data_IF_388914629266
#
_entry.id   IF_388914629266
#
_cell.length_a   1.000
_cell.length_b   1.000
_cell.length_c   1.000
_cell.angle_alpha   90.00
_cell.angle_beta   90.00
_cell.angle_gamma   90.00
#
_symmetry.space_group_name_H-M   'P 1'
#
loop_
_entity.id
_entity.type
_entity.pdbx_description
1 polymer ?
#
# COMPACT_ATOMS: atom_id res chain seq x y z
N UNK A 1 -23.16 -68.30 27.99
CA UNK A 1 -23.80 -67.69 28.78
C UNK A 1 -22.90 -66.26 28.74
N UNK A 2 -23.26 -65.49 27.64
CA UNK A 2 -22.46 -64.51 27.71
C UNK A 2 -23.35 -63.16 28.44
N UNK A 3 -22.41 -62.33 29.05
CA UNK A 3 -23.13 -61.08 30.03
C UNK A 3 -22.61 -59.98 28.61
N UNK A 4 -23.61 -59.32 27.78
CA UNK A 4 -23.44 -57.89 27.43
C UNK A 4 -23.42 -57.01 28.00
N UNK A 5 -22.47 -56.40 28.60
CA UNK A 5 -22.18 -55.12 28.99
C UNK A 5 -22.80 -53.91 27.80
N UNK A 6 -24.31 -53.48 28.65
CA UNK A 6 -24.42 -51.68 28.13
C UNK A 6 -23.91 -50.84 28.27
N UNK A 7 -23.21 -50.27 27.18
CA UNK A 7 -22.47 -49.05 27.69
C UNK A 7 -23.99 -48.22 27.61
N UNK A 8 -23.58 -46.95 28.84
CA UNK A 8 -24.94 -45.94 28.37
C UNK A 8 -23.97 -44.88 27.44
N UNK A 9 -25.08 -45.06 26.19
CA UNK A 9 -25.11 -44.18 25.21
C UNK A 9 -25.50 -42.59 25.30
N UNK A 10 -25.33 -41.78 26.95
CA UNK A 10 -25.83 -40.89 27.79
C UNK A 10 -24.64 -39.47 27.73
N UNK A 11 -23.41 -40.64 27.69
CA UNK A 11 -22.02 -39.62 27.50
C UNK A 11 -21.74 -38.97 25.91
N UNK A 12 -22.07 -39.29 24.90
CA UNK A 12 -21.75 -38.38 23.61
C UNK A 12 -22.80 -37.51 22.84
N UNK A 13 -24.14 -37.61 23.71
CA UNK A 13 -24.47 -36.53 23.58
C UNK A 13 -24.47 -35.02 23.49
N UNK A 14 -23.27 -34.95 24.94
CA UNK A 14 -23.09 -33.96 25.51
C UNK A 14 -21.68 -33.21 24.71
N UNK A 15 -20.84 -33.80 24.39
CA UNK A 15 -19.72 -33.30 23.43
C UNK A 15 -20.11 -32.80 21.61
N UNK A 16 -20.86 -33.42 21.62
CA UNK A 16 -21.68 -32.59 19.97
C UNK A 16 -22.45 -31.67 19.81
N UNK A 17 -23.16 -30.89 21.69
CA UNK A 17 -23.72 -29.87 21.14
C UNK A 17 -23.01 -28.78 21.25
N UNK A 18 -21.32 -28.84 22.20
CA UNK A 18 -20.48 -27.86 22.44
C UNK A 18 -19.58 -27.52 21.01
N UNK A 19 -19.47 -28.24 20.08
CA UNK A 19 -18.53 -27.93 18.82
C UNK A 19 -19.28 -27.43 18.00
N UNK A 20 -20.45 -27.67 17.77
CA UNK A 20 -21.74 -26.50 16.53
C UNK A 20 -22.10 -25.21 17.41
N UNK A 21 -21.77 -25.13 18.39
CA UNK A 21 -21.10 -23.93 18.61
C UNK A 21 -20.17 -22.86 18.53
N UNK A 22 -19.19 -23.57 18.10
CA UNK A 22 -17.77 -22.37 17.68
C UNK A 22 -17.57 -22.02 16.62
N UNK A 23 -18.36 -22.73 15.19
CA UNK A 23 -18.59 -22.03 13.72
C UNK A 23 -19.42 -21.18 13.65
N UNK A 24 -19.88 -20.20 14.04
CA UNK A 24 -20.63 -19.22 13.98
C UNK A 24 -19.94 -17.88 13.94
N UNK A 25 -19.27 -17.60 14.32
CA UNK A 25 -18.67 -16.10 14.04
C UNK A 25 -17.24 -16.07 13.52
N UNK A 26 -17.50 -16.01 11.98
CA UNK A 26 -16.52 -15.97 11.07
C UNK A 26 -17.25 -15.18 9.95
N UNK A 27 -18.40 -14.61 9.78
CA UNK A 27 -18.86 -13.23 8.80
C UNK A 27 -18.48 -12.12 8.97
N UNK A 28 -17.02 -12.01 8.79
CA UNK A 28 -16.32 -11.06 8.43
C UNK A 28 -17.51 -9.68 8.00
N UNK A 29 -18.34 -9.03 8.78
CA UNK A 29 -18.95 -7.81 8.51
C UNK A 29 -18.08 -6.88 7.66
N UNK A 30 -17.94 -7.15 6.26
CA UNK A 30 -17.32 -6.34 5.28
C UNK A 30 -18.30 -5.28 5.55
N UNK A 31 -17.56 -3.74 5.94
CA UNK A 31 -18.29 -2.78 5.45
C UNK A 31 -19.17 -2.31 4.39
N UNK A 32 -20.34 -2.00 4.21
CA UNK A 32 -20.63 -1.85 3.23
C UNK A 32 -19.56 -0.90 2.05
N UNK A 33 -19.54 -0.98 0.61
CA UNK A 33 -18.85 0.02 -0.24
C UNK A 33 -20.00 1.09 -0.24
N UNK A 34 -19.39 2.10 0.39
CA UNK A 34 -20.13 3.51 -0.14
C UNK A 34 -19.64 4.88 0.16
N UNK A 35 -19.46 5.97 -0.79
CA UNK A 35 -18.97 7.33 -0.82
C UNK A 35 -18.34 7.12 0.48
N UNK A 36 -19.54 7.46 1.73
CA UNK A 36 -19.35 7.47 3.28
C UNK A 36 -17.81 6.68 3.75
N UNK A 37 -17.98 5.44 3.77
CA UNK A 37 -16.96 4.20 3.87
C UNK A 37 -15.73 3.99 3.10
N UNK A 38 -15.80 4.83 1.55
CA UNK A 38 -14.32 5.01 1.24
C UNK A 38 -13.97 5.99 1.40
N UNK A 39 -14.82 7.19 1.87
CA UNK A 39 -14.08 8.60 2.13
C UNK A 39 -13.41 7.95 3.42
N UNK A 40 -13.97 7.83 4.75
CA UNK A 40 -13.85 7.16 6.11
C UNK A 40 -11.97 6.53 5.85
N UNK A 41 -12.04 5.57 4.90
CA UNK A 41 -10.65 4.86 4.57
C UNK A 41 -10.05 5.45 4.03
N UNK A 42 -10.10 6.25 2.99
CA UNK A 42 -9.24 7.43 2.62
C UNK A 42 -8.87 8.14 3.36
N UNK A 43 -9.16 8.93 4.08
CA UNK A 43 -8.52 9.56 5.37
C UNK A 43 -8.03 9.00 6.31
N UNK A 44 -8.27 7.61 6.43
CA UNK A 44 -6.99 6.77 7.53
C UNK A 44 -6.23 6.93 6.93
N UNK A 45 -5.90 6.22 5.27
CA UNK A 45 -4.88 6.17 4.53
C UNK A 45 -4.02 7.39 4.67
N UNK A 46 -4.57 8.30 4.42
CA UNK A 46 -4.03 10.07 4.23
C UNK A 46 -3.40 10.29 5.53
N UNK A 47 -3.56 9.58 6.88
CA UNK A 47 -3.02 10.13 8.01
C UNK A 47 -2.19 9.12 8.07
N UNK A 48 -1.77 7.96 7.68
CA UNK A 48 -0.77 7.08 7.43
C UNK A 48 0.17 7.57 6.75
N UNK A 49 0.03 8.30 5.68
CA UNK A 49 0.61 8.81 4.62
C UNK A 49 0.21 10.13 4.68
N UNK A 50 1.07 11.34 4.94
CA UNK A 50 0.28 12.25 5.32
C UNK A 50 1.07 13.03 3.68
N UNK A 51 -0.06 13.67 2.94
CA UNK A 51 0.33 14.87 1.47
C UNK A 51 1.83 15.86 1.88
N UNK A 52 1.94 16.49 2.89
CA UNK A 52 2.39 17.07 3.28
C UNK A 52 4.50 16.16 3.87
N UNK A 53 4.20 15.20 4.39
CA UNK A 53 5.27 15.23 4.36
C UNK A 53 6.42 14.54 2.97
N UNK A 54 4.90 13.53 2.47
CA UNK A 54 4.82 13.64 1.02
C UNK A 54 6.29 14.45 0.29
N UNK A 55 5.68 15.53 0.13
CA UNK A 55 6.06 17.00 -0.30
C UNK A 55 7.14 17.47 0.25
N UNK A 56 7.41 16.99 1.38
CA UNK A 56 9.15 17.45 2.70
C UNK A 56 10.00 16.70 2.17
N UNK A 57 9.61 15.11 1.83
CA UNK A 57 10.70 14.24 1.63
C UNK A 57 10.69 14.31 -0.38
N UNK A 58 10.10 15.14 -0.82
CA UNK A 58 10.37 15.04 -2.04
C UNK A 58 11.29 16.47 -2.74
N UNK A 59 11.22 17.53 -1.72
CA UNK A 59 11.97 18.53 -1.85
C UNK A 59 13.32 18.67 -1.25
N UNK A 60 13.42 17.98 -0.13
CA UNK A 60 14.83 17.25 0.46
C UNK A 60 15.48 17.05 -0.50
N UNK A 61 14.79 15.49 -1.28
CA UNK A 61 15.80 15.20 -2.24
C UNK A 61 16.07 15.94 -3.51
N UNK A 62 14.97 16.52 -4.05
CA UNK A 62 15.20 17.81 -5.04
C UNK A 62 17.04 18.43 -4.32
N UNK A 63 16.16 18.77 -3.30
CA UNK A 63 17.35 20.30 -3.16
C UNK A 63 19.03 19.14 -2.27
N UNK A 64 18.71 17.81 -2.70
CA UNK A 64 20.42 17.38 -2.55
C UNK A 64 21.32 17.56 -3.55
N UNK A 65 20.59 17.78 -4.92
CA UNK A 65 21.56 18.42 -5.98
C UNK A 65 21.06 19.81 -6.01
N UNK A 66 21.41 20.71 -5.20
CA UNK A 66 21.60 22.12 -4.63
C UNK A 66 22.77 22.46 -3.76
N UNK A 67 23.81 23.16 -4.38
CA UNK A 67 24.80 24.30 -3.22
C UNK A 67 23.89 23.73 -1.99
N UNK A 68 24.97 23.53 -0.82
CA UNK A 68 24.54 23.45 0.72
C UNK A 68 24.15 24.55 1.00
N UNK A 69 24.06 25.50 0.61
CA UNK A 69 23.83 27.24 0.82
C UNK A 69 22.08 27.32 0.55
N UNK A 70 21.73 26.41 -0.87
CA UNK A 70 20.76 27.16 -1.10
C UNK A 70 19.06 25.93 -1.01
N UNK A 71 19.88 24.53 -0.40
CA UNK A 71 19.13 23.67 -0.03
C UNK A 71 17.82 24.15 0.71
N UNK A 72 17.99 25.02 2.03
CA UNK A 72 16.68 25.06 3.17
C UNK A 72 15.58 26.44 2.70
N UNK A 73 16.50 26.98 1.74
CA UNK A 73 15.65 28.06 0.75
C UNK A 73 14.74 27.43 -0.38
N UNK A 74 15.66 26.69 -1.04
CA UNK A 74 14.59 25.94 -2.03
C UNK A 74 13.32 24.80 -1.17
N UNK A 75 13.50 24.26 -0.26
CA UNK A 75 12.78 23.35 0.65
C UNK A 75 11.84 24.22 0.92
N UNK A 76 12.19 25.46 1.33
CA UNK A 76 10.96 26.54 2.12
C UNK A 76 10.34 26.54 1.16
N UNK A 77 10.53 27.34 -0.04
CA UNK A 77 9.89 27.82 -1.19
C UNK A 77 9.04 26.31 -1.66
N UNK A 78 9.32 25.14 -1.57
CA UNK A 78 8.57 24.03 -2.43
C UNK A 78 7.58 24.18 -1.34
N UNK A 79 7.79 24.17 0.08
CA UNK A 79 6.42 23.58 0.82
C UNK A 79 5.45 24.76 1.06
N UNK A 80 5.96 25.88 0.89
CA UNK A 80 5.48 26.97 1.48
C UNK A 80 4.15 27.39 0.73
N UNK A 81 4.27 26.87 -0.82
CA UNK A 81 3.20 27.48 -1.35
C UNK A 81 2.25 26.73 -2.15
N UNK A 82 2.33 25.24 -1.03
CA UNK A 82 1.50 24.38 -1.06
C UNK A 82 0.13 24.71 -0.60
N UNK A 83 -1.28 24.33 -0.82
CA UNK A 83 -2.59 24.35 -0.78
C UNK A 83 -2.42 22.84 0.16
N UNK A 84 -1.63 22.19 0.78
CA UNK A 84 -1.68 21.09 1.38
C UNK A 84 -3.45 20.51 1.65
N UNK A 85 -4.69 21.67 1.65
CA UNK A 85 -5.85 21.08 2.44
C UNK A 85 -6.62 20.88 0.63
N UNK A 86 -6.52 21.76 0.25
CA UNK A 86 -7.22 21.43 -1.56
C UNK A 86 -6.59 20.29 -2.32
N UNK A 87 -5.11 20.11 -1.68
CA UNK A 87 -4.26 18.61 -2.40
C UNK A 87 -5.29 17.42 -1.43
N UNK A 88 -5.12 17.79 -0.16
CA UNK A 88 -5.85 16.43 0.65
C UNK A 88 -7.06 16.24 0.18
N UNK A 89 -8.05 16.96 0.19
CA UNK A 89 -9.22 16.82 -0.38
C UNK A 89 -9.24 16.27 -1.75
N UNK A 90 -9.02 16.27 -3.15
CA UNK A 90 -8.44 16.16 -4.14
C UNK A 90 -8.28 14.96 -4.27
N UNK A 91 -6.58 14.66 -3.13
CA UNK A 91 -6.44 12.86 -3.24
C UNK A 91 -7.90 11.86 -2.70
N UNK A 92 -8.79 12.69 -1.56
CA UNK A 92 -9.39 11.70 -0.50
C UNK A 92 -10.83 11.69 -2.19
N UNK A 93 -11.09 13.03 -2.79
CA UNK A 93 -12.47 12.81 -3.82
C UNK A 93 -11.46 11.42 -4.72
N UNK A 94 -10.98 12.02 -5.07
CA UNK A 94 -9.88 10.56 -5.93
C UNK A 94 -10.11 9.63 -5.49
N UNK A 95 -9.50 9.40 -4.55
CA UNK A 95 -9.71 7.67 -3.82
C UNK A 95 -10.92 6.95 -4.03
N UNK A 96 -11.66 8.28 -3.35
CA UNK A 96 -13.23 7.81 -3.41
C UNK A 96 -14.11 7.22 -4.42
N UNK A 97 -13.53 7.80 -5.50
CA UNK A 97 -13.70 7.62 -7.04
C UNK A 97 -13.24 6.14 -7.70
N UNK A 98 -11.83 5.70 -7.43
CA UNK A 98 -11.01 4.57 -8.14
C UNK A 98 -11.15 3.83 -6.97
N UNK A 99 -11.49 3.49 -5.69
CA UNK A 99 -11.31 2.42 -5.06
C UNK A 99 -12.28 2.26 -4.17
N UNK A 100 -12.99 0.87 -4.42
CA UNK A 100 -13.33 0.40 -3.13
C UNK A 100 -12.74 0.60 -1.38
N UNK A 101 -13.99 0.16 -0.76
CA UNK A 101 -14.00 0.66 0.83
C UNK A 101 -12.99 -0.80 1.20
N UNK A 102 -12.61 -1.74 0.53
CA UNK A 102 -12.04 -2.99 1.18
C UNK A 102 -10.63 -2.57 0.97
N UNK A 103 -10.15 -2.10 -0.21
CA UNK A 103 -9.21 -1.77 -0.56
C UNK A 103 -8.24 -0.39 -0.21
N UNK A 104 -9.04 0.36 -0.23
CA UNK A 104 -9.07 1.38 1.14
C UNK A 104 -8.53 1.08 2.66
N UNK A 105 -9.25 0.34 2.76
CA UNK A 105 -9.09 -0.14 4.41
C UNK A 105 -7.89 -1.26 4.33
N UNK A 106 -7.46 -1.82 3.50
CA UNK A 106 -6.69 -2.61 3.09
C UNK A 106 -5.26 -1.85 3.19
N UNK A 107 -4.98 -1.03 2.58
CA UNK A 107 -3.93 0.31 2.40
C UNK A 107 -3.92 0.90 3.59
N UNK A 108 -4.83 1.95 4.27
CA UNK A 108 -4.84 2.21 5.59
C UNK A 108 -3.88 1.31 6.80
N UNK A 109 -4.89 0.13 6.67
CA UNK A 109 -3.81 -0.93 7.46
C UNK A 109 -2.55 -1.02 6.96
N UNK A 110 -2.46 -1.94 6.03
CA UNK A 110 -0.71 -1.48 6.06
C UNK A 110 0.01 -0.45 6.00
N UNK A 111 -0.49 0.65 5.57
CA UNK A 111 0.24 1.91 6.08
C UNK A 111 0.93 2.34 7.01
N UNK A 112 -0.74 2.17 8.05
CA UNK A 112 -0.70 2.13 9.29
C UNK A 112 -0.16 1.61 10.11
N UNK A 113 0.35 0.28 9.70
CA UNK A 113 1.03 -0.65 10.71
C UNK A 113 2.56 -0.17 10.69
N UNK A 114 3.18 -0.70 12.14
CA UNK A 114 4.52 -0.41 12.07
C UNK A 114 5.45 -1.54 11.42
N UNK A 115 4.92 -2.30 10.32
CA UNK A 115 5.38 -3.09 9.37
C UNK A 115 5.35 -2.72 8.15
N UNK A 116 4.40 -2.19 7.89
CA UNK A 116 4.11 -1.35 6.59
C UNK A 116 5.11 0.15 6.68
N UNK A 117 5.36 0.59 7.48
CA UNK A 117 6.01 1.87 7.51
C UNK A 117 7.77 1.21 7.48
N UNK A 118 7.71 0.46 8.36
CA UNK A 118 9.26 0.10 8.11
C UNK A 118 9.56 -0.64 6.78
N UNK A 119 8.67 -1.34 6.27
CA UNK A 119 9.19 -1.95 4.83
C UNK A 119 8.85 -0.62 3.97
N UNK A 120 7.54 0.55 4.33
CA UNK A 120 8.44 1.57 3.27
C UNK A 120 9.64 2.34 3.52
N UNK A 121 9.94 2.16 4.40
CA UNK A 121 11.43 3.55 5.00
C UNK A 121 12.48 2.34 4.10
N UNK A 122 12.39 0.88 4.11
CA UNK A 122 13.72 0.35 3.14
C UNK A 122 13.02 0.86 1.86
N UNK A 123 12.09 0.75 1.05
CA UNK A 123 12.09 0.33 -0.23
C UNK A 123 12.80 1.41 -1.14
N UNK A 124 13.12 2.61 -0.35
CA UNK A 124 13.55 3.89 -1.19
C UNK A 124 15.69 3.09 -1.53
N UNK A 125 15.72 2.50 -0.21
CA UNK A 125 17.45 1.56 -0.38
C UNK A 125 17.28 0.65 -1.32
N UNK A 126 15.74 -0.54 -1.78
CA UNK A 126 15.94 -1.32 -2.37
C UNK A 126 15.64 -0.67 -3.82
N UNK A 127 15.19 0.42 -4.23
CA UNK A 127 14.89 0.77 -5.28
C UNK A 127 16.35 0.79 -6.02
N UNK A 128 17.01 1.85 -4.78
CA UNK A 128 18.61 2.17 -5.80
C UNK A 128 19.27 1.12 -5.62
N UNK A 129 19.40 -0.27 -5.42
CA UNK A 129 20.34 -1.43 -5.25
C UNK A 129 20.02 -1.76 -6.28
N UNK A 130 18.15 -1.78 -6.99
CA UNK A 130 18.16 -2.63 -8.15
C UNK A 130 18.11 -1.38 -9.80
N UNK A 131 18.09 -0.26 -9.41
CA UNK A 131 18.20 0.57 -10.54
C UNK A 131 19.50 0.45 -11.71
N UNK A 132 20.82 0.13 -11.03
CA UNK A 132 21.78 0.11 -11.82
C UNK A 132 21.54 -1.22 -12.89
N UNK A 133 20.89 -2.70 -12.00
CA UNK A 133 20.58 -3.31 -13.16
C UNK A 133 19.61 -3.34 -14.06
N UNK A 134 18.34 -2.28 -13.68
CA UNK A 134 17.29 -2.38 -14.88
C UNK A 134 17.88 -1.21 -15.95
N UNK A 135 18.99 -0.06 -15.54
CA UNK A 135 19.45 0.71 -16.23
C UNK A 135 20.31 -0.40 -17.44
N UNK A 136 21.00 -1.41 -17.32
CA UNK A 136 21.85 -2.29 -17.97
C UNK A 136 21.04 -3.06 -18.86
N UNK A 137 19.78 -3.15 -18.23
CA UNK A 137 18.92 -3.95 -19.90
C UNK A 137 18.08 -3.36 -20.07
N UNK A 138 17.91 -2.02 -20.01
CA UNK A 138 17.20 -1.53 -20.70
C UNK A 138 18.34 -0.72 -22.05
N UNK A 139 19.79 -0.23 -21.78
CA UNK A 139 20.99 -0.27 -22.35
C UNK A 139 21.26 -1.51 -23.71
N UNK A 140 21.05 -2.95 -22.91
CA UNK A 140 20.91 -4.27 -23.75
C UNK A 140 19.66 -3.86 -25.08
N UNK A 141 18.56 -3.85 -24.25
CA UNK A 141 17.30 -3.72 -25.25
C UNK A 141 17.54 -2.81 -26.10
N UNK A 142 18.05 -1.42 -26.06
CA UNK A 142 18.07 -0.33 -26.96
C UNK A 142 19.26 -0.64 -27.68
N UNK A 143 20.32 -1.48 -27.72
CA UNK A 143 21.37 -1.99 -28.06
C UNK A 143 20.60 -2.65 -29.61
N UNK A 144 20.48 -3.38 -28.89
CA UNK A 144 19.37 -4.83 -29.85
C UNK A 144 18.51 -3.95 -30.95
N UNK A 145 17.59 -3.47 -30.54
CA UNK A 145 16.74 -2.57 -31.27
C UNK A 145 17.53 -1.86 -32.35
N UNK A 146 18.31 -1.16 -31.95
CA UNK A 146 19.89 -0.66 -32.95
C UNK A 146 20.69 -1.17 -33.81
N UNK A 147 20.31 -2.70 -33.58
CA UNK A 147 20.94 -3.33 -34.79
C UNK A 147 19.83 -3.92 -35.54
N UNK A 148 18.61 -4.29 -35.20
CA UNK A 148 17.82 -5.02 -35.84
C UNK A 148 16.86 -4.06 -36.94
N UNK A 149 17.13 -2.83 -36.58
CA UNK A 149 16.56 -1.77 -37.25
C UNK A 149 17.74 -1.19 -38.75
N UNK A 150 16.63 -1.40 -39.57
CA UNK A 150 17.41 -0.93 -41.20
C UNK A 150 18.16 -0.24 -40.89
N UNK A 151 19.78 0.61 -41.09
CA UNK A 151 20.32 1.58 -41.31
C UNK A 151 19.94 2.66 -42.36
N UNK A 152 19.05 3.07 -42.44
CA UNK A 152 18.27 4.37 -43.21
C UNK A 152 19.37 4.76 -44.30
N UNK A 153 19.40 4.03 -45.82
CA UNK A 153 20.28 4.70 -46.58
C UNK A 153 20.32 6.09 -46.82
N UNK A 154 21.47 6.71 -47.09
CA UNK A 154 22.07 7.93 -47.33
C UNK A 154 21.30 8.52 -48.76
N UNK A 155 20.62 9.31 -48.51
CA UNK A 155 19.99 10.00 -49.62
C UNK A 155 20.81 11.18 -50.71
#
# INVERSE_FOLDING_TARGET
>A
MQVYHSIPMQKYAFTLTVFTLFISCALAFSAPDTPETRRHEAERYLQATPPKALFEDMAEKMAANLPPDQREQFQKLMTSQLDIAALTKAMIDSMVKHFTTEELKALADFYGSPVGKSAMQKFGAYMADIMPAMEAEIMKAQAKLNQSLPNPSPK
#
